data_IF_110630852029
#
_entry.id   IF_110630852029
#
_cell.length_a   1.000
_cell.length_b   1.000
_cell.length_c   1.000
_cell.angle_alpha   90.00
_cell.angle_beta   90.00
_cell.angle_gamma   90.00
#
_symmetry.space_group_name_H-M   'P 1'
#
loop_
_entity.id
_entity.type
_entity.pdbx_description
1 polymer ?
#
# COMPACT_ATOMS: atom_id res chain seq x y z
N UNK A 1 -25.24 13.73 45.18
CA UNK A 1 -25.52 12.52 44.29
C UNK A 1 -26.36 13.36 42.96
N UNK A 2 -27.01 14.07 42.79
CA UNK A 2 -27.72 14.73 42.01
C UNK A 2 -26.45 15.64 40.26
N UNK A 3 -25.23 15.80 41.04
CA UNK A 3 -24.41 16.31 40.28
C UNK A 3 -23.47 15.48 40.17
N UNK A 4 -23.04 13.91 40.47
CA UNK A 4 -22.70 13.52 39.41
C UNK A 4 -23.40 12.41 38.67
N UNK A 5 -24.84 12.59 38.85
CA UNK A 5 -25.95 11.96 37.64
C UNK A 5 -25.66 12.84 36.45
N UNK A 6 -25.95 14.02 36.53
CA UNK A 6 -25.42 14.98 35.82
C UNK A 6 -24.82 14.65 34.87
N UNK A 7 -23.31 14.77 35.80
CA UNK A 7 -22.04 14.67 34.74
C UNK A 7 -21.65 13.23 34.26
N UNK A 8 -22.57 12.22 34.48
CA UNK A 8 -22.43 10.91 33.93
C UNK A 8 -23.51 11.42 32.63
N UNK A 9 -24.58 11.78 32.97
CA UNK A 9 -25.33 11.66 31.80
C UNK A 9 -24.37 12.30 30.71
N UNK A 10 -24.28 13.80 30.75
CA UNK A 10 -23.05 14.66 29.83
C UNK A 10 -22.03 13.78 29.51
N UNK A 11 -21.36 13.09 30.35
CA UNK A 11 -20.24 12.18 29.71
C UNK A 11 -20.68 11.07 28.61
N UNK A 12 -21.56 10.46 29.04
CA UNK A 12 -22.86 9.77 27.96
C UNK A 12 -22.90 10.19 26.63
N UNK A 13 -23.36 11.74 26.82
CA UNK A 13 -23.50 12.08 25.17
C UNK A 13 -22.63 12.50 24.50
N UNK A 14 -21.09 12.90 25.53
CA UNK A 14 -20.23 13.14 24.71
C UNK A 14 -19.60 11.95 24.06
N UNK A 15 -19.38 10.77 25.10
CA UNK A 15 -18.68 9.59 24.10
C UNK A 15 -19.57 8.91 23.10
N UNK A 16 -21.21 9.11 23.56
CA UNK A 16 -21.94 8.90 21.89
C UNK A 16 -21.49 9.44 20.85
N UNK A 17 -21.44 10.73 20.88
CA UNK A 17 -20.89 11.91 19.71
C UNK A 17 -19.48 10.93 19.30
N UNK A 18 -18.61 10.83 20.13
CA UNK A 18 -17.63 10.18 19.66
C UNK A 18 -17.27 9.16 19.30
N UNK A 19 -18.25 7.83 19.41
CA UNK A 19 -18.54 6.50 18.61
C UNK A 19 -19.60 7.02 17.29
N UNK A 20 -20.02 7.60 17.29
CA UNK A 20 -20.77 8.24 15.93
C UNK A 20 -19.85 8.95 15.05
N UNK A 21 -18.98 9.59 15.05
CA UNK A 21 -17.77 10.13 14.48
C UNK A 21 -16.77 8.85 14.11
N UNK A 22 -16.56 8.53 15.19
CA UNK A 22 -15.78 7.42 14.67
C UNK A 22 -16.34 6.01 14.12
N UNK A 23 -17.67 5.67 14.13
CA UNK A 23 -18.72 4.96 13.14
C UNK A 23 -18.51 5.18 11.72
N UNK A 24 -18.95 6.67 11.70
CA UNK A 24 -19.00 7.18 9.96
C UNK A 24 -17.23 6.94 9.82
N UNK A 25 -16.22 7.34 10.25
CA UNK A 25 -15.06 7.07 10.02
C UNK A 25 -14.93 5.72 9.50
N UNK A 26 -14.89 4.91 10.40
CA UNK A 26 -14.98 3.23 10.32
C UNK A 26 -15.52 2.83 8.63
N UNK A 27 -17.30 3.72 8.68
CA UNK A 27 -17.76 3.31 6.90
C UNK A 27 -17.27 3.85 5.84
N UNK A 28 -17.02 5.29 6.21
CA UNK A 28 -15.67 5.78 5.15
C UNK A 28 -14.35 4.63 4.79
N UNK A 29 -13.90 4.95 5.48
CA UNK A 29 -12.56 3.23 5.68
C UNK A 29 -12.80 2.22 5.01
N UNK A 30 -14.29 1.38 5.45
CA UNK A 30 -14.07 0.50 5.04
C UNK A 30 -14.89 0.28 2.93
N UNK A 31 -15.84 1.42 3.25
CA UNK A 31 -15.42 1.79 1.34
C UNK A 31 -14.31 1.86 0.62
N UNK A 32 -13.50 3.17 1.42
CA UNK A 32 -12.52 2.71 0.50
C UNK A 32 -11.59 1.57 0.50
N UNK A 33 -11.16 0.93 1.41
CA UNK A 33 -10.60 -0.72 1.40
C UNK A 33 -11.58 -1.54 0.31
N UNK A 34 -12.91 -1.66 0.44
CA UNK A 34 -13.44 -2.54 -0.82
C UNK A 34 -13.35 -1.82 -1.97
N UNK A 35 -13.05 -0.79 -2.92
CA UNK A 35 -12.58 0.00 -4.09
C UNK A 35 -11.44 -0.08 -4.03
N UNK A 36 -10.56 -0.25 -3.13
CA UNK A 36 -9.08 -0.11 -3.40
C UNK A 36 -8.87 -1.94 -3.75
N UNK A 37 -9.47 -2.57 -2.79
CA UNK A 37 -9.18 -4.16 -2.90
C UNK A 37 -9.18 -4.84 -4.29
N UNK A 38 -10.36 -4.10 -5.31
CA UNK A 38 -11.41 -4.00 -6.32
C UNK A 38 -9.87 -3.48 -7.46
N UNK A 39 -9.78 -2.63 -7.40
CA UNK A 39 -9.15 -2.02 -8.34
C UNK A 39 -7.19 -2.57 -7.74
N UNK A 40 -7.07 -3.33 -7.29
CA UNK A 40 -5.60 -3.95 -6.63
C UNK A 40 -5.84 -5.02 -7.29
N UNK A 41 -7.07 -6.19 -7.41
CA UNK A 41 -7.07 -7.23 -7.92
C UNK A 41 -6.78 -7.36 -9.54
N UNK A 42 -7.04 -5.90 -10.15
CA UNK A 42 -7.01 -6.06 -11.52
C UNK A 42 -5.55 -5.43 -11.85
N UNK A 43 -5.01 -4.70 -11.07
CA UNK A 43 -3.86 -3.98 -11.07
C UNK A 43 -2.84 -5.31 -11.07
N UNK A 44 -2.87 -6.51 -9.85
CA UNK A 44 -2.39 -7.72 -9.79
C UNK A 44 -2.62 -8.64 -11.24
N UNK A 45 -3.93 -8.43 -11.53
CA UNK A 45 -3.80 -9.24 -12.74
C UNK A 45 -3.49 -8.86 -13.97
N UNK A 46 -3.11 -8.00 -14.19
CA UNK A 46 -2.30 -7.26 -15.42
C UNK A 46 -0.94 -7.61 -15.22
N UNK A 47 -0.68 -7.13 -14.05
CA UNK A 47 1.14 -7.53 -13.64
C UNK A 47 1.13 -8.69 -13.44
N UNK A 48 0.91 -9.54 -13.47
CA UNK A 48 1.19 -10.93 -13.04
C UNK A 48 1.16 -11.44 -14.68
N UNK A 49 0.36 -11.37 -15.36
CA UNK A 49 0.54 -11.21 -16.99
C UNK A 49 2.04 -10.52 -17.73
N UNK A 50 1.83 -9.71 -17.10
CA UNK A 50 3.21 -9.04 -18.02
C UNK A 50 4.54 -10.04 -17.34
N UNK A 51 4.52 -10.32 -16.10
CA UNK A 51 5.36 -11.12 -15.40
C UNK A 51 5.35 -12.67 -15.99
N UNK A 52 4.52 -13.12 -16.56
CA UNK A 52 4.01 -13.96 -17.89
C UNK A 52 5.13 -13.79 -18.84
N UNK A 53 4.82 -12.69 -19.43
CA UNK A 53 5.40 -12.33 -20.85
C UNK A 53 6.97 -12.04 -20.57
N UNK A 54 7.68 -11.85 -19.23
CA UNK A 54 9.15 -11.11 -18.99
C UNK A 54 9.36 -12.63 -18.52
N UNK A 55 8.40 -13.54 -18.22
CA UNK A 55 9.35 -15.20 -18.13
C UNK A 55 9.60 -15.79 -19.23
N UNK A 56 8.48 -14.90 -20.12
CA UNK A 56 8.36 -16.37 -21.93
C UNK A 56 9.39 -15.43 -22.40
N UNK A 57 9.89 -14.10 -22.28
CA UNK A 57 11.37 -13.81 -23.48
C UNK A 57 12.21 -13.82 -22.55
N UNK A 58 12.55 -13.97 -21.00
CA UNK A 58 13.73 -13.75 -20.65
C UNK A 58 14.34 -15.62 -20.01
N UNK A 59 13.15 -16.38 -19.75
CA UNK A 59 13.09 -17.79 -19.57
C UNK A 59 14.16 -18.15 -17.92
N UNK A 60 14.87 -18.73 -17.68
CA UNK A 60 15.61 -18.79 -16.63
C UNK A 60 16.74 -17.78 -16.11
N UNK A 61 17.09 -16.73 -16.66
CA UNK A 61 17.57 -15.77 -16.41
C UNK A 61 17.20 -14.74 -15.60
N UNK A 62 16.30 -14.20 -15.30
CA UNK A 62 14.98 -13.48 -14.63
C UNK A 62 15.94 -13.56 -13.06
N UNK A 63 15.89 -15.37 -12.73
CA UNK A 63 16.29 -15.80 -11.39
C UNK A 63 17.51 -14.59 -10.83
N UNK A 64 18.80 -14.98 -11.99
CA UNK A 64 20.11 -14.27 -11.75
C UNK A 64 20.27 -13.10 -11.78
N UNK A 65 19.39 -12.20 -12.73
CA UNK A 65 18.99 -10.75 -13.07
C UNK A 65 18.39 -10.48 -12.10
N UNK A 66 17.34 -10.26 -11.20
CA UNK A 66 16.45 -9.77 -10.33
C UNK A 66 16.55 -10.31 -8.86
N UNK A 67 17.07 -11.62 -8.79
CA UNK A 67 16.94 -12.13 -7.49
C UNK A 67 17.89 -11.95 -6.71
N UNK A 68 19.22 -12.22 -7.43
CA UNK A 68 20.71 -12.44 -7.13
C UNK A 68 21.30 -10.97 -6.99
N UNK A 69 20.27 -10.15 -7.68
CA UNK A 69 21.28 -8.57 -7.63
C UNK A 69 20.04 -7.67 -6.57
N UNK A 70 19.69 -8.33 -5.33
CA UNK A 70 18.73 -7.28 -4.59
C UNK A 70 19.89 -6.95 -3.49
N UNK A 71 20.03 -5.75 -3.22
CA UNK A 71 20.81 -5.27 -1.88
C UNK A 71 19.94 -4.62 -0.91
N UNK A 72 19.30 -3.40 -1.32
CA UNK A 72 18.40 -2.74 -0.90
C UNK A 72 17.47 -2.41 -1.84
N UNK A 73 16.10 -1.77 -0.35
CA UNK A 73 14.94 -2.11 -1.23
C UNK A 73 15.18 -0.44 -1.36
N UNK A 74 14.51 -0.01 -3.04
CA UNK A 74 13.90 1.01 -3.56
C UNK A 74 12.66 1.69 -2.42
N UNK A 75 11.70 0.67 -3.00
CA UNK A 75 10.32 1.50 -2.34
C UNK A 75 10.46 1.04 -1.39
N UNK A 76 10.74 2.27 0.29
CA UNK A 76 10.16 2.14 1.58
C UNK A 76 8.92 2.69 2.17
N UNK A 77 8.39 2.25 3.40
CA UNK A 77 7.13 2.67 3.90
C UNK A 77 8.00 3.56 5.58
N UNK A 78 6.86 4.68 5.35
CA UNK A 78 7.19 5.71 6.47
C UNK A 78 5.85 5.74 7.46
N UNK A 79 5.95 5.36 8.59
CA UNK A 79 4.83 5.71 9.59
C UNK A 79 4.58 6.99 10.14
N UNK A 80 3.58 7.53 10.38
CA UNK A 80 2.93 8.73 10.25
C UNK A 80 1.80 8.38 11.42
N UNK A 81 1.78 9.45 12.38
CA UNK A 81 0.62 9.71 13.21
C UNK A 81 -0.25 10.07 12.72
N UNK A 82 -1.52 9.84 12.87
CA UNK A 82 -2.99 10.22 12.32
C UNK A 82 -3.76 10.60 13.52
N UNK A 83 -4.14 11.94 14.00
CA UNK A 83 -5.02 11.62 14.97
C UNK A 83 -6.87 11.86 14.24
N UNK A 84 -7.39 11.21 14.68
CA UNK A 84 -8.77 10.91 13.75
C UNK A 84 -10.25 10.85 15.52
N UNK A 85 -10.90 11.62 15.41
CA UNK A 85 -11.69 12.25 16.43
C UNK A 85 -11.23 11.97 17.94
N UNK A 86 -9.71 11.74 18.21
CA UNK A 86 -9.05 12.08 19.46
C UNK A 86 -8.36 10.36 19.47
N UNK A 87 -8.57 9.25 18.64
CA UNK A 87 -7.64 8.50 18.24
C UNK A 87 -6.57 8.64 17.28
N UNK A 88 -5.66 7.89 17.76
CA UNK A 88 -4.07 8.04 17.01
C UNK A 88 -4.02 6.79 16.44
N UNK A 89 -4.10 6.98 14.79
CA UNK A 89 -3.67 5.53 14.14
C UNK A 89 -2.17 5.72 13.47
N UNK A 90 -1.92 4.64 13.24
CA UNK A 90 -0.62 4.90 12.23
C UNK A 90 -1.37 4.63 11.17
N UNK A 91 -0.91 5.65 10.33
CA UNK A 91 -1.07 6.28 8.59
C UNK A 91 0.59 5.41 8.28
N UNK A 92 0.64 5.04 6.81
CA UNK A 92 1.68 4.43 6.19
C UNK A 92 1.96 5.38 4.57
N UNK A 93 3.19 5.70 4.76
CA UNK A 93 3.37 6.69 3.19
C UNK A 93 4.65 6.14 2.90
N UNK A 94 4.10 5.73 1.67
CA UNK A 94 5.37 5.02 0.84
C UNK A 94 6.54 5.92 0.25
N UNK A 95 7.87 6.08 0.32
CA UNK A 95 8.99 7.23 -0.62
C UNK A 95 9.63 5.97 -1.21
N UNK A 96 10.20 6.53 -2.26
CA UNK A 96 11.33 5.93 -3.20
C UNK A 96 12.52 6.64 -2.25
N UNK A 97 13.67 6.04 -2.07
CA UNK A 97 15.09 6.43 -1.90
C UNK A 97 15.69 5.68 -3.13
N UNK A 98 15.94 6.80 -3.97
CA UNK A 98 16.63 7.34 -5.23
C UNK A 98 17.54 6.19 -5.92
N UNK A 99 17.52 5.91 -6.90
CA UNK A 99 18.56 5.18 -7.46
C UNK A 99 18.69 3.42 -7.54
N UNK A 100 17.22 2.90 -8.50
CA UNK A 100 17.94 1.16 -8.76
C UNK A 100 19.13 1.40 -9.80
N UNK A 101 20.15 0.73 -9.22
CA UNK A 101 21.06 -0.02 -10.40
C UNK A 101 20.81 -0.99 -10.72
N UNK A 102 20.05 -1.57 -11.35
CA UNK A 102 19.78 -2.78 -11.62
C UNK A 102 19.54 -2.64 -13.48
N UNK A 103 21.52 -2.68 -13.29
CA UNK A 103 21.38 -2.20 -15.01
C UNK A 103 21.61 -3.74 -15.55
N UNK A 104 20.14 -3.44 -16.27
CA UNK A 104 20.03 -4.75 -17.27
C UNK A 104 20.63 -4.87 -18.28
N UNK A 105 21.88 -4.22 -18.51
CA UNK A 105 23.29 -4.19 -19.40
C UNK A 105 23.19 -5.55 -19.64
N UNK A 106 22.78 -5.74 -20.87
CA UNK A 106 23.55 -6.98 -22.21
C UNK A 106 22.05 -8.18 -22.27
N UNK A 107 20.80 -7.38 -21.89
CA UNK A 107 19.25 -8.19 -21.91
C UNK A 107 18.67 -8.03 -23.17
N UNK A 108 18.94 -7.00 -24.07
CA UNK A 108 18.29 -6.76 -25.22
C UNK A 108 17.00 -6.63 -25.13
N UNK A 109 16.16 -6.93 -26.07
CA UNK A 109 14.79 -6.98 -25.52
C UNK A 109 14.16 -7.83 -24.52
N UNK A 110 14.96 -8.93 -23.95
CA UNK A 110 14.26 -9.31 -22.60
C UNK A 110 14.36 -8.11 -20.93
N UNK A 111 15.24 -7.33 -21.29
CA UNK A 111 15.80 -6.44 -20.39
C UNK A 111 14.42 -4.79 -20.45
N UNK A 112 13.79 -5.45 -21.65
CA UNK A 112 13.08 -3.82 -21.67
C UNK A 112 11.85 -4.49 -21.83
N UNK A 113 11.51 -5.68 -21.77
CA UNK A 113 9.74 -6.57 -20.96
C UNK A 113 9.87 -6.67 -19.34
N UNK A 114 11.45 -6.98 -18.93
CA UNK A 114 11.39 -6.91 -17.02
C UNK A 114 11.27 -5.43 -16.91
N UNK A 115 11.46 -4.40 -17.27
CA UNK A 115 11.63 -3.08 -16.66
C UNK A 115 9.79 -2.84 -16.85
N UNK A 116 9.37 -2.90 -17.85
CA UNK A 116 7.40 -3.01 -18.18
C UNK A 116 6.96 -3.69 -16.88
N UNK A 117 7.36 -5.18 -16.77
CA UNK A 117 6.93 -5.67 -15.37
C UNK A 117 6.91 -5.16 -14.12
N UNK A 118 8.62 -4.35 -14.26
CA UNK A 118 8.81 -3.94 -13.07
C UNK A 118 7.84 -2.29 -12.47
N UNK A 119 7.69 -2.02 -13.78
CA UNK A 119 6.75 -0.74 -13.32
C UNK A 119 5.26 -0.77 -13.10
N UNK A 120 5.03 -2.08 -13.82
CA UNK A 120 3.58 -2.69 -13.60
C UNK A 120 3.19 -3.22 -11.61
N UNK A 121 3.99 -3.85 -11.48
CA UNK A 121 4.64 -4.29 -9.84
C UNK A 121 4.51 -3.07 -9.27
N UNK A 122 5.71 -2.18 -9.40
CA UNK A 122 5.13 -0.53 -8.98
C UNK A 122 4.15 0.11 -8.84
N UNK A 123 3.10 0.28 -9.67
CA UNK A 123 1.99 0.91 -9.56
C UNK A 123 1.28 -0.01 -8.54
N UNK A 124 1.50 -1.37 -8.51
CA UNK A 124 0.33 -2.62 -7.92
C UNK A 124 0.86 -2.23 -6.17
N UNK A 125 2.25 -1.49 -6.28
CA UNK A 125 2.39 -1.62 -4.22
C UNK A 125 2.27 -0.24 -3.90
N UNK A 126 1.87 0.98 -4.91
CA UNK A 126 1.69 2.28 -4.45
C UNK A 126 0.42 2.28 -3.82
#
# INVERSE_FOLDING_TARGET
>A
MKARLIGAMRGHALLKMKSDALTVQVRQILKKIVSAKESMGDIVKTSAFDLTEAKYVAGDNVKHVVLENVRSATLKVRSRQENVAGVKLPRFEYFSDGETKNDLTGLARSGQQIQLCRAAYIKAIE
#
